data_IF_190579808618
#
_entry.id   IF_190579808618
#
_cell.length_a   1.000
_cell.length_b   1.000
_cell.length_c   1.000
_cell.angle_alpha   90.00
_cell.angle_beta   90.00
_cell.angle_gamma   90.00
#
_symmetry.space_group_name_H-M   'P 1'
#
loop_
_entity.id
_entity.type
_entity.pdbx_description
1 polymer ?
#
# COMPACT_ATOMS: atom_id res chain seq x y z
N UNK A 1 -11.01 4.34 4.07
CA UNK A 1 -11.00 2.66 4.49
C UNK A 1 -9.39 2.62 4.04
N UNK A 2 -8.52 2.17 4.91
CA UNK A 2 -7.14 1.14 5.03
C UNK A 2 -7.18 -0.04 4.21
N UNK A 3 -6.52 -0.62 3.42
CA UNK A 3 -6.69 -2.69 3.04
C UNK A 3 -5.04 -2.57 3.45
N UNK A 4 -5.04 -3.29 3.97
CA UNK A 4 -3.42 -4.59 4.13
C UNK A 4 -3.30 -5.37 3.35
N UNK A 5 -2.13 -4.98 2.31
CA UNK A 5 -2.25 -5.91 0.95
C UNK A 5 -2.35 -4.55 -0.51
N UNK A 6 -2.46 -5.18 -1.21
CA UNK A 6 -2.46 -4.84 -3.08
C UNK A 6 -4.27 -4.48 -3.07
N UNK A 7 -4.40 -3.30 -3.73
CA UNK A 7 -5.38 -3.38 -4.65
C UNK A 7 -5.67 -3.95 -5.95
N UNK A 8 -4.24 -4.67 -6.17
CA UNK A 8 -4.52 -5.34 -7.62
C UNK A 8 -4.72 -6.74 -7.22
N UNK A 9 -6.65 -6.80 -7.27
CA UNK A 9 -6.84 -7.92 -7.23
C UNK A 9 -6.35 -8.77 -8.22
N UNK A 10 -6.19 -10.09 -7.96
CA UNK A 10 -5.66 -11.48 -8.98
C UNK A 10 -7.10 -11.39 -9.20
N UNK A 11 -7.58 -11.58 -10.87
CA UNK A 11 -8.92 -12.34 -11.40
C UNK A 11 -9.04 -13.62 -10.88
N UNK A 12 -9.99 -14.04 -10.31
CA UNK A 12 -10.37 -15.56 -10.01
C UNK A 12 -10.23 -15.83 -11.35
N UNK A 13 -10.13 -17.33 -11.76
CA UNK A 13 -10.97 -18.12 -12.77
C UNK A 13 -11.78 -17.49 -13.74
N UNK A 14 -12.94 -17.36 -12.93
CA UNK A 14 -14.20 -16.92 -13.73
C UNK A 14 -14.04 -15.76 -14.50
N UNK A 15 -14.04 -15.53 -15.75
CA UNK A 15 -14.12 -14.33 -16.64
C UNK A 15 -14.89 -13.06 -16.31
N UNK A 16 -16.00 -13.08 -15.71
CA UNK A 16 -17.20 -12.42 -15.58
C UNK A 16 -16.97 -11.45 -14.59
N UNK A 17 -15.88 -11.10 -13.88
CA UNK A 17 -15.79 -9.80 -12.73
C UNK A 17 -15.23 -8.78 -13.50
N UNK A 18 -14.78 -8.35 -14.73
CA UNK A 18 -13.76 -7.37 -15.24
C UNK A 18 -15.48 -6.25 -15.10
N UNK A 19 -16.42 -6.89 -15.36
CA UNK A 19 -17.81 -6.05 -15.53
C UNK A 19 -18.31 -4.95 -14.24
N UNK A 20 -18.00 -5.71 -13.19
CA UNK A 20 -18.43 -5.38 -11.98
C UNK A 20 -17.18 -4.73 -11.48
N UNK A 21 -15.92 -4.48 -11.95
CA UNK A 21 -15.00 -3.77 -11.20
C UNK A 21 -15.03 -2.00 -11.42
N UNK A 22 -16.32 -2.16 -12.56
CA UNK A 22 -16.80 -0.74 -13.25
C UNK A 22 -17.53 0.16 -12.17
N UNK A 23 -18.37 -0.91 -11.33
CA UNK A 23 -19.80 -1.02 -10.60
C UNK A 23 -18.90 -0.60 -9.29
N UNK A 24 -18.24 -1.14 -9.29
CA UNK A 24 -17.50 -0.43 -8.08
C UNK A 24 -16.22 0.11 -7.54
N UNK A 25 -15.98 0.69 -8.71
CA UNK A 25 -15.11 1.92 -8.68
C UNK A 25 -15.54 3.25 -7.83
N UNK A 26 -16.58 3.47 -7.93
CA UNK A 26 -17.25 4.36 -7.36
C UNK A 26 -16.87 4.09 -5.55
N UNK A 27 -17.67 2.97 -5.01
CA UNK A 27 -16.82 2.60 -3.56
C UNK A 27 -15.55 2.20 -3.33
N UNK A 28 -14.50 1.85 -4.49
CA UNK A 28 -12.85 2.22 -4.30
C UNK A 28 -12.29 3.53 -3.81
N UNK A 29 -13.04 4.46 -4.40
CA UNK A 29 -12.89 5.90 -4.43
C UNK A 29 -12.14 6.46 -3.03
N UNK A 30 -12.95 5.89 -1.82
CA UNK A 30 -11.92 6.21 -0.54
C UNK A 30 -11.12 5.12 0.13
N UNK A 31 -10.99 4.22 -0.68
CA UNK A 31 -10.32 2.86 -0.35
C UNK A 31 -8.56 3.26 -1.14
N UNK A 32 -7.70 2.64 0.13
CA UNK A 32 -6.56 3.38 -0.07
C UNK A 32 -5.66 1.64 0.28
N UNK A 33 -5.21 1.09 -0.68
CA UNK A 33 -4.13 -0.11 -0.39
C UNK A 33 -2.57 0.26 0.18
N UNK A 34 -2.23 -0.27 1.21
CA UNK A 34 -1.52 -0.17 2.03
C UNK A 34 -0.09 -1.50 2.07
N UNK A 35 0.45 -1.49 1.25
CA UNK A 35 1.52 -2.95 1.46
C UNK A 35 2.77 -2.33 2.11
N UNK A 36 2.71 -3.61 2.56
CA UNK A 36 4.07 -3.87 3.91
C UNK A 36 5.42 -4.22 2.97
N UNK A 37 5.01 -5.06 1.70
CA UNK A 37 6.04 -5.79 1.18
C UNK A 37 5.98 -5.46 -0.54
N UNK A 38 6.59 -5.19 -1.27
CA UNK A 38 6.54 -4.85 -2.40
C UNK A 38 8.19 -5.37 -2.98
N UNK A 39 8.23 -5.33 -4.38
CA UNK A 39 9.07 -5.55 -5.39
C UNK A 39 9.45 -4.24 -5.64
N UNK A 40 11.23 -4.09 -5.51
CA UNK A 40 11.69 -2.86 -6.16
C UNK A 40 11.91 -2.74 -7.25
N UNK A 41 11.45 -3.29 -8.12
CA UNK A 41 11.78 -3.83 -9.67
C UNK A 41 10.72 -2.68 -10.07
N UNK A 42 9.32 -2.92 -9.14
CA UNK A 42 8.16 -2.08 -9.88
C UNK A 42 8.01 -1.08 -9.75
N UNK A 43 8.96 -0.17 -8.90
CA UNK A 43 9.15 0.83 -8.65
C UNK A 43 9.35 1.88 -10.06
N UNK A 44 8.85 2.26 -10.80
CA UNK A 44 9.15 3.08 -11.74
C UNK A 44 9.05 4.29 -11.53
N UNK A 45 10.64 5.04 -12.38
CA UNK A 45 10.15 6.14 -12.32
C UNK A 45 9.67 7.20 -13.73
N UNK A 46 9.04 8.11 -14.07
CA UNK A 46 8.58 8.75 -14.88
C UNK A 46 9.08 8.21 -16.61
N UNK A 47 10.49 7.43 -16.73
CA UNK A 47 10.92 7.43 -17.95
C UNK A 47 11.57 5.98 -17.41
N UNK A 48 10.56 5.13 -16.76
CA UNK A 48 10.27 3.51 -17.23
C UNK A 48 11.80 2.87 -16.24
N UNK A 49 12.25 3.63 -15.70
CA UNK A 49 13.91 2.89 -14.93
C UNK A 49 12.89 2.88 -13.61
N UNK A 50 14.03 1.46 -13.04
CA UNK A 50 13.72 1.20 -11.76
C UNK A 50 14.12 1.92 -10.63
N UNK A 51 13.28 3.30 -9.89
CA UNK A 51 13.27 3.96 -8.83
C UNK A 51 13.87 3.44 -7.65
N UNK A 52 14.73 1.90 -7.04
CA UNK A 52 14.74 1.73 -6.09
C UNK A 52 15.55 2.63 -5.54
N UNK A 53 16.68 3.21 -6.17
CA UNK A 53 17.56 4.43 -5.40
C UNK A 53 17.31 5.45 -4.60
N UNK A 54 15.73 6.21 -5.00
CA UNK A 54 15.13 6.95 -4.97
C UNK A 54 14.20 6.90 -3.35
N UNK A 55 13.82 5.62 -3.21
CA UNK A 55 13.55 4.78 -2.36
C UNK A 55 14.44 5.14 -1.10
N UNK A 56 15.85 4.40 -1.57
CA UNK A 56 16.61 4.08 -0.65
C UNK A 56 17.00 5.29 0.22
N UNK A 57 17.63 6.62 -0.94
CA UNK A 57 17.52 7.74 -0.28
C UNK A 57 16.39 8.44 0.47
N UNK A 58 14.88 8.33 0.61
CA UNK A 58 13.91 8.85 1.04
C UNK A 58 14.52 9.05 2.47
N UNK A 59 13.92 10.43 3.40
CA UNK A 59 14.52 11.03 4.37
C UNK A 59 13.13 10.34 5.11
N UNK A 60 13.44 9.93 6.05
CA UNK A 60 12.18 9.84 7.11
C UNK A 60 10.57 11.35 7.12
N UNK A 61 9.54 9.95 7.01
CA UNK A 61 8.29 11.10 7.23
C UNK A 61 8.19 11.76 5.79
N UNK A 62 9.22 11.19 4.56
CA UNK A 62 9.27 11.96 3.10
C UNK A 62 8.28 11.08 2.52
N UNK A 63 7.82 11.21 1.46
CA UNK A 63 7.06 10.61 0.44
C UNK A 63 7.98 10.45 -1.05
N UNK A 64 7.53 9.73 -1.99
CA UNK A 64 8.39 10.12 -3.50
C UNK A 64 7.12 10.77 -3.99
N UNK A 65 7.29 10.95 -5.12
CA UNK A 65 6.15 11.69 -6.51
C UNK A 65 5.39 10.39 -6.43
N UNK A 66 3.98 10.58 -6.98
CA UNK A 66 2.79 9.94 -7.57
C UNK A 66 2.91 9.70 -8.49
N UNK A 67 3.81 8.38 -8.89
CA UNK A 67 4.07 7.08 -9.99
C UNK A 67 2.40 7.27 -10.38
N UNK A 68 2.19 7.17 -11.86
CA UNK A 68 0.56 6.73 -12.63
C UNK A 68 0.77 5.22 -13.16
N UNK A 69 0.56 4.16 -12.84
CA UNK A 69 0.53 2.52 -13.51
C UNK A 69 -0.73 2.30 -14.04
N UNK A 70 -0.59 1.61 -15.22
CA UNK A 70 -1.65 0.83 -15.78
C UNK A 70 -1.74 -0.27 -16.02
N UNK A 71 -2.02 -1.31 -15.28
CA UNK A 71 -2.44 -2.31 -15.18
C UNK A 71 -2.63 -3.17 -16.59
N UNK A 72 -1.60 -4.08 -17.36
CA UNK A 72 -2.44 -4.66 -18.54
C UNK A 72 -3.66 -5.28 -18.76
N UNK A 73 -3.63 -5.80 -17.47
CA UNK A 73 -4.98 -7.21 -17.07
C UNK A 73 -6.32 -6.64 -16.89
N UNK A 74 -6.44 -4.97 -16.42
CA UNK A 74 -7.72 -4.12 -16.42
C UNK A 74 -7.41 -3.00 -17.14
N UNK A 75 -8.04 -3.36 -18.19
CA UNK A 75 -8.16 -1.86 -18.93
C UNK A 75 -9.13 -1.05 -18.77
N UNK A 76 -8.66 0.35 -18.41
CA UNK A 76 -9.75 1.77 -18.22
C UNK A 76 -9.36 1.53 -16.41
N UNK A 77 -8.18 0.85 -15.67
CA UNK A 77 -7.75 1.27 -14.87
C UNK A 77 -6.81 2.02 -14.11
N UNK A 78 -6.41 3.26 -13.60
CA UNK A 78 -5.32 3.43 -13.56
C UNK A 78 -5.08 3.56 -11.99
N UNK A 79 -3.95 3.30 -11.24
CA UNK A 79 -3.71 3.23 -10.03
C UNK A 79 -2.08 4.39 -10.05
N UNK A 80 -3.00 5.06 -8.84
CA UNK A 80 -1.59 6.19 -8.72
C UNK A 80 -0.96 5.41 -7.13
N UNK A 81 0.51 5.47 -7.18
CA UNK A 81 1.45 4.51 -6.21
C UNK A 81 2.17 5.59 -5.95
N UNK A 82 2.80 5.63 -4.71
CA UNK A 82 3.81 6.46 -3.70
C UNK A 82 4.07 5.46 -2.61
N UNK A 83 5.24 5.65 -2.16
CA UNK A 83 6.42 5.50 -1.25
C UNK A 83 6.44 6.26 0.08
N UNK A 84 6.51 5.92 0.95
CA UNK A 84 6.34 6.51 2.32
C UNK A 84 7.65 6.05 3.17
N UNK A 85 8.80 6.72 3.62
CA UNK A 85 9.15 6.28 4.56
C UNK A 85 8.72 6.91 6.36
N UNK A 86 8.47 6.00 6.64
CA UNK A 86 8.00 5.40 8.29
C UNK A 86 9.05 5.43 9.11
N UNK A 87 9.98 4.93 9.13
CA UNK A 87 11.74 4.74 9.73
C UNK A 87 12.98 5.03 9.12
N UNK A 88 13.54 5.77 9.93
CA UNK A 88 15.51 5.52 9.42
C UNK A 88 15.70 5.10 9.33
N UNK A 89 16.78 5.08 7.94
CA UNK A 89 17.40 4.07 7.47
C UNK A 89 18.58 4.81 7.71
N UNK A 90 19.83 4.19 8.46
CA UNK A 90 20.05 2.60 8.71
C UNK A 90 19.70 2.99 10.35
N UNK A 91 19.54 3.66 11.11
CA UNK A 91 19.29 3.89 12.52
C UNK A 91 17.92 2.92 13.02
N UNK A 92 16.68 2.55 13.02
CA UNK A 92 15.89 2.03 13.12
C UNK A 92 15.37 0.66 12.37
N UNK A 93 16.13 0.50 11.26
CA UNK A 93 15.68 -0.65 9.94
C UNK A 93 16.87 -1.28 9.42
N UNK A 94 16.88 -2.41 9.58
CA UNK A 94 17.96 -3.64 9.18
C UNK A 94 18.29 -3.08 7.53
N UNK A 95 17.45 -3.26 7.19
CA UNK A 95 17.73 -2.96 4.92
C UNK A 95 16.81 -1.50 4.86
N UNK A 96 17.36 -1.23 3.67
CA UNK A 96 16.98 0.23 3.27
C UNK A 96 15.50 0.32 2.54
N UNK A 97 14.64 -0.98 2.63
CA UNK A 97 13.52 -0.87 2.55
C UNK A 97 12.81 -1.05 3.42
N UNK A 98 13.00 -2.01 4.71
CA UNK A 98 12.35 -1.78 5.61
C UNK A 98 12.11 -0.15 6.36
N UNK A 99 10.89 -0.25 6.80
CA UNK A 99 10.38 1.24 7.72
C UNK A 99 9.87 1.83 6.08
N UNK A 100 9.44 1.57 4.98
CA UNK A 100 8.98 2.03 3.56
C UNK A 100 7.37 0.90 3.72
N UNK A 101 6.40 1.90 3.57
CA UNK A 101 5.47 1.45 2.52
C UNK A 101 5.15 1.90 1.63
N UNK A 102 4.47 0.82 0.84
CA UNK A 102 4.08 1.05 -0.69
C UNK A 102 2.34 1.31 -0.52
N UNK A 103 1.63 2.58 -0.76
CA UNK A 103 0.61 3.00 -1.14
C UNK A 103 -0.30 3.41 -2.26
N UNK A 104 -0.79 2.93 -2.46
CA UNK A 104 -1.59 2.81 -3.95
C UNK A 104 -3.16 3.00 -3.84
N UNK A 105 -3.63 3.52 -4.75
CA UNK A 105 -5.28 4.86 -4.72
C UNK A 105 -5.51 4.07 -6.00
N UNK A 106 -6.80 3.90 -6.29
CA UNK A 106 -7.76 3.63 -7.64
C UNK A 106 -8.03 4.77 -8.10
N UNK A 107 -7.68 5.63 -9.30
CA UNK A 107 -8.60 7.03 -9.98
C UNK A 107 -9.49 6.77 -10.43
N UNK A 108 -10.60 6.84 -9.81
CA UNK A 108 -11.93 6.96 -10.26
C UNK A 108 -12.60 7.88 -10.92
N UNK A 109 -12.07 9.26 -10.70
CA UNK A 109 -12.79 10.29 -11.54
C UNK A 109 -12.20 10.32 -13.14
N UNK A 110 -12.88 10.88 -13.76
CA UNK A 110 -12.73 11.69 -14.84
C UNK A 110 -11.82 12.42 -14.80
N UNK A 111 -11.66 13.38 -13.80
CA UNK A 111 -10.63 14.29 -13.73
C UNK A 111 -8.97 14.15 -13.13
N UNK A 112 -9.35 12.99 -12.27
CA UNK A 112 -8.15 12.11 -12.15
C UNK A 112 -7.12 11.50 -13.15
N UNK A 113 -7.74 10.71 -14.37
CA UNK A 113 -7.89 9.97 -15.06
C UNK A 113 -7.44 10.89 -16.03
N UNK A 114 -6.39 10.31 -17.11
CA UNK A 114 -6.01 10.69 -18.67
C UNK A 114 -6.98 11.00 -19.56
N UNK A 115 -7.72 10.94 -19.73
CA UNK A 115 -9.27 10.73 -20.80
C UNK A 115 -9.75 11.87 -20.31
N UNK A 116 -10.06 12.93 -19.20
CA UNK A 116 -10.27 13.93 -18.86
C UNK A 116 -9.51 15.59 -19.12
N UNK A 117 -8.75 15.32 -19.11
CA UNK A 117 -7.63 16.70 -18.87
C UNK A 117 -6.70 16.53 -17.77
N UNK A 118 -7.01 15.06 -17.37
CA UNK A 118 -6.85 15.52 -15.74
C UNK A 118 -5.29 15.09 -14.87
N UNK A 119 -5.50 16.46 -14.34
CA UNK A 119 -3.95 16.82 -13.58
C UNK A 119 -3.47 16.01 -12.53
N UNK A 120 -4.37 14.83 -12.05
CA UNK A 120 -3.64 13.65 -11.38
C UNK A 120 -4.51 13.61 -9.98
N UNK A 121 -3.78 13.33 -8.83
CA UNK A 121 -4.29 13.47 -7.72
C UNK A 121 -4.06 14.51 -7.52
N UNK A 122 -4.93 15.18 -6.12
CA UNK A 122 -4.84 16.20 -5.49
C UNK A 122 -3.40 16.08 -4.85
N UNK A 123 -2.90 17.40 -4.76
CA UNK A 123 -0.58 17.15 -4.10
C UNK A 123 -1.29 16.86 -2.21
N UNK A 124 -2.47 17.59 -1.98
CA UNK A 124 -3.06 17.81 -0.93
C UNK A 124 -3.76 16.96 -0.54
N UNK A 125 -4.62 16.22 -1.04
CA UNK A 125 -4.79 14.94 -0.74
C UNK A 125 -3.76 13.88 -0.34
N UNK A 126 -2.86 13.85 -1.12
CA UNK A 126 -1.78 12.70 -1.44
C UNK A 126 -0.78 13.31 0.09
N UNK A 127 -0.97 14.44 0.52
CA UNK A 127 0.08 14.75 1.85
C UNK A 127 -0.70 14.34 2.94
N UNK A 128 -1.48 14.87 3.00
CA UNK A 128 -2.93 14.57 4.12
C UNK A 128 -2.98 12.93 4.23
N UNK A 129 -3.32 12.00 3.18
CA UNK A 129 -3.04 11.25 3.55
C UNK A 129 -1.76 10.08 3.64
N UNK A 130 -0.76 10.86 3.35
CA UNK A 130 0.77 10.62 3.73
C UNK A 130 0.92 10.55 5.33
N UNK A 131 0.80 12.02 6.15
CA UNK A 131 0.70 12.35 7.15
C UNK A 131 -0.11 11.96 7.66
N UNK A 132 -0.93 11.23 7.76
CA UNK A 132 -2.33 10.37 8.39
C UNK A 132 -1.36 8.89 8.63
N UNK A 133 -1.10 8.34 7.85
CA UNK A 133 -0.31 7.04 7.59
C UNK A 133 1.17 6.93 8.63
N UNK A 134 1.73 8.46 8.46
CA UNK A 134 2.82 8.52 9.32
C UNK A 134 2.30 8.45 10.91
N UNK A 135 1.31 9.20 11.13
CA UNK A 135 0.77 9.17 12.51
C UNK A 135 0.52 7.75 13.26
N UNK A 136 -0.36 7.53 12.01
CA UNK A 136 -0.86 5.72 12.33
C UNK A 136 0.50 4.89 12.83
N UNK A 137 1.45 5.02 12.50
CA UNK A 137 2.99 3.79 12.67
C UNK A 137 3.34 3.96 14.26
N UNK A 138 2.45 4.81 14.98
CA UNK A 138 3.07 4.41 16.36
C UNK A 138 1.63 4.23 17.44
N UNK A 139 1.50 3.57 18.45
CA UNK A 139 2.24 2.81 18.86
C UNK A 139 3.05 1.95 18.14
N UNK A 140 3.92 1.11 18.55
CA UNK A 140 4.97 0.28 17.31
C UNK A 140 5.00 -0.97 18.55
N UNK A 141 5.16 -1.81 17.58
CA UNK A 141 5.47 -2.99 17.99
C UNK A 141 6.93 -3.86 18.25
N UNK A 142 7.47 -3.36 18.68
CA UNK A 142 9.22 -2.80 18.54
C UNK A 142 9.38 -4.61 19.57
N UNK A 143 10.28 -5.21 18.94
CA UNK A 143 10.71 -6.90 19.91
C UNK A 143 9.45 -7.86 20.16
N UNK A 144 8.17 -7.22 19.29
CA UNK A 144 7.21 -7.80 19.11
C UNK A 144 7.26 -9.18 17.77
N UNK A 145 7.69 -8.26 16.92
CA UNK A 145 7.28 -8.35 15.28
C UNK A 145 8.56 -8.09 14.89
N UNK A 146 8.72 -9.21 13.82
CA UNK A 146 10.24 -8.76 13.31
C UNK A 146 10.47 -7.80 11.36
N UNK A 147 9.01 -7.46 11.94
CA UNK A 147 8.36 -6.90 10.93
C UNK A 147 7.86 -5.54 10.88
N UNK A 148 8.23 -4.94 12.43
CA UNK A 148 7.47 -4.09 13.45
C UNK A 148 7.55 -2.48 12.15
N UNK A 149 8.50 -2.26 11.73
CA UNK A 149 9.25 -0.88 10.97
C UNK A 149 8.20 -0.57 9.75
N UNK A 150 7.82 -2.09 9.71
CA UNK A 150 6.31 -1.36 8.40
C UNK A 150 4.76 -1.47 8.70
N UNK A 151 4.67 -1.99 10.34
CA UNK A 151 3.37 -1.92 10.43
C UNK A 151 2.96 -0.83 11.01
N UNK A 152 1.56 -0.55 10.93
CA UNK A 152 0.41 0.52 11.53
C UNK A 152 -0.45 0.07 12.25
N UNK A 153 -0.33 0.91 13.32
CA UNK A 153 -0.87 0.44 14.93
C UNK A 153 -1.75 0.27 14.45
N UNK A 154 -3.47 0.65 13.84
CA UNK A 154 -4.53 -0.03 13.80
C UNK A 154 -4.62 -1.20 13.07
N UNK A 155 -3.97 -1.80 12.29
CA UNK A 155 -3.36 -2.68 11.59
C UNK A 155 -3.22 -4.10 12.45
N UNK A 156 -1.93 -3.70 13.35
CA UNK A 156 -1.27 -4.54 14.09
C UNK A 156 -2.59 -4.83 14.80
N UNK A 157 -3.14 -4.02 15.63
CA UNK A 157 -4.38 -4.53 16.99
C UNK A 157 -4.99 -5.47 16.39
N UNK A 158 -5.47 -5.16 14.76
CA UNK A 158 -6.75 -5.97 14.42
C UNK A 158 -6.30 -7.29 14.34
N UNK A 159 -4.89 -7.60 13.57
CA UNK A 159 -4.30 -8.37 13.49
C UNK A 159 -4.03 -9.28 14.81
N UNK A 160 -3.61 -8.64 15.99
CA UNK A 160 -3.33 -9.41 17.30
C UNK A 160 -4.49 -9.70 17.41
N UNK A 161 -5.81 -9.53 17.50
CA UNK A 161 -6.80 -9.24 17.92
C UNK A 161 -7.68 -10.75 17.27
N UNK A 162 -7.54 -10.89 16.00
CA UNK A 162 -7.77 -12.04 15.32
C UNK A 162 -7.20 -13.27 15.64
N UNK A 163 -5.74 -12.76 15.73
CA UNK A 163 -4.73 -14.09 16.34
C UNK A 163 -5.37 -14.63 17.46
N UNK A 164 -5.62 -13.45 18.48
CA UNK A 164 -5.73 -14.10 19.60
C UNK A 164 -7.60 -15.28 19.29
N UNK A 165 -8.10 -15.35 18.41
CA UNK A 165 -9.40 -16.08 18.29
C UNK A 165 -9.20 -17.09 17.95
N UNK A 166 -7.73 -17.89 17.06
CA UNK A 166 -7.06 -18.97 16.59
C UNK A 166 -7.20 -19.92 17.72
N UNK A 167 -7.25 -21.29 17.51
CA UNK A 167 -6.74 -22.17 18.84
C UNK A 167 -5.44 -22.90 18.85
N UNK A 168 -5.33 -22.35 20.23
CA UNK A 168 -4.14 -22.49 20.16
C UNK A 168 -3.17 -23.75 19.52
N UNK A 169 -1.95 -23.58 19.07
CA UNK A 169 -1.11 -24.07 18.27
C UNK A 169 -0.71 -25.83 19.25
N UNK A 170 -0.84 -26.02 20.10
CA UNK A 170 -0.77 -27.28 21.06
C UNK A 170 -2.42 -28.00 20.64
N UNK A 171 -3.57 -27.14 20.63
CA UNK A 171 -4.61 -27.90 20.66
C UNK A 171 -4.79 -28.14 18.78
N UNK A 172 -4.13 -27.64 18.09
CA UNK A 172 -4.25 -27.76 16.76
C UNK A 172 -3.13 -29.03 16.65
N UNK A 173 -2.20 -29.35 17.50
CA UNK A 173 -1.39 -30.76 16.63
C UNK A 173 -2.30 -31.57 17.57
N UNK A 174 -2.72 -31.49 19.11
CA UNK A 174 -3.43 -32.50 19.31
C UNK A 174 -4.58 -33.18 18.65
N UNK A 175 -5.00 -32.76 17.37
CA UNK A 175 -5.81 -32.91 16.44
C UNK A 175 -5.32 -34.08 15.64
N UNK A 176 -4.44 -34.11 15.23
CA UNK A 176 -3.75 -34.77 14.19
C UNK A 176 -2.55 -36.11 14.88
#
# INVERSE_FOLDING_TARGET
MVKDGSLEYQPMQNGSKYANLKNFKNSYQYVIGVSKSFNPENCKDGKGNANAKAIIDLPQFHRTPVSRIRVKRIPDIEFAVWYIRLRKFPEQTKTPFDGVIKVEKIMVTDNETRRGRGYGLDTDDVDMISASLINERCPTCNGSDLRYANHLYPVYLTESYIKSLYLSNDVFLSLF
#
